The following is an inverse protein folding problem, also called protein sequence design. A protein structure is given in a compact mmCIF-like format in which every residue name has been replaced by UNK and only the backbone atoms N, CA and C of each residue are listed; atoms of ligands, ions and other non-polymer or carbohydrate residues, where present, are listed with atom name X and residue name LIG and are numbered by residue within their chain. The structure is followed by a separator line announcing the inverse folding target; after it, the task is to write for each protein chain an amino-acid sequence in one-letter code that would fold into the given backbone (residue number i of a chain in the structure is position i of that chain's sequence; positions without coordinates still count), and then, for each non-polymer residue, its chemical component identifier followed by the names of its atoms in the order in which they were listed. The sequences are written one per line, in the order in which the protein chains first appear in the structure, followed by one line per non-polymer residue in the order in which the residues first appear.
data_IF_626652742738
#
_entry.id   IF_626652742738
#
_cell.length_a   1.000
_cell.length_b   1.000
_cell.length_c   1.000
_cell.angle_alpha   90.00
_cell.angle_beta   90.00
_cell.angle_gamma   90.00
#
_symmetry.space_group_name_H-M   'P 1'
#
loop_
_entity.id
_entity.type
_entity.pdbx_description
1 polymer ?
#
# COMPACT_ATOMS: atom_id res chain seq x y z
N UNK A 1 -5.39 -19.37 17.73
CA UNK A 1 -5.44 -17.97 16.87
C UNK A 1 -4.44 -18.08 16.18
N UNK A 2 -4.80 -18.05 14.64
CA UNK A 2 -4.31 -18.82 13.54
C UNK A 2 -3.47 -17.98 12.36
N UNK A 3 -2.42 -16.88 12.84
CA UNK A 3 -2.17 -16.32 12.16
C UNK A 3 -1.92 -16.18 10.92
N UNK A 4 -1.58 -17.34 10.48
CA UNK A 4 -1.38 -17.61 9.11
C UNK A 4 -2.96 -17.02 8.25
N UNK A 5 -4.41 -17.88 8.83
CA UNK A 5 -5.36 -17.32 8.30
C UNK A 5 -5.51 -15.67 8.43
N UNK A 6 -5.53 -15.04 9.37
CA UNK A 6 -5.22 -13.61 9.66
C UNK A 6 -5.27 -13.11 8.85
N UNK A 7 -3.59 -12.98 8.24
CA UNK A 7 -2.99 -12.50 7.25
C UNK A 7 -3.36 -12.69 6.01
N UNK A 8 -3.74 -14.49 5.44
CA UNK A 8 -4.55 -14.67 4.45
C UNK A 8 -6.13 -13.72 4.29
N UNK A 9 -6.94 -13.63 4.87
CA UNK A 9 -7.65 -13.02 5.27
C UNK A 9 -7.81 -10.91 4.79
N UNK A 10 -6.48 -10.62 5.80
CA UNK A 10 -6.24 -9.56 5.46
C UNK A 10 -5.49 -9.25 4.06
N UNK A 11 -5.26 -10.04 3.59
CA UNK A 11 -4.71 -9.63 2.34
C UNK A 11 -5.56 -9.96 1.25
N UNK A 12 -6.31 -11.00 1.34
CA UNK A 12 -8.03 -11.32 0.17
C UNK A 12 -8.57 -10.18 0.38
N UNK A 13 -8.77 -9.45 1.31
CA UNK A 13 -9.99 -8.61 1.65
C UNK A 13 -9.16 -7.25 0.51
N UNK A 14 -8.13 -6.79 0.98
CA UNK A 14 -7.21 -5.98 0.28
C UNK A 14 -7.46 -6.35 -1.19
N UNK A 15 -6.98 -7.06 -1.56
CA UNK A 15 -7.12 -7.20 -3.01
C UNK A 15 -8.56 -7.41 -4.03
N UNK A 16 -9.88 -8.08 -2.90
CA UNK A 16 -10.94 -7.54 -3.75
C UNK A 16 -11.14 -6.34 -3.40
N UNK A 17 -11.03 -5.38 -2.51
CA UNK A 17 -11.70 -4.39 -2.64
C UNK A 17 -10.94 -3.20 -3.26
N UNK A 18 -9.36 -3.79 -3.34
CA UNK A 18 -8.83 -2.58 -4.26
C UNK A 18 -8.36 -0.95 -3.60
N UNK A 19 -7.81 -0.05 -4.04
CA UNK A 19 -7.30 0.32 -3.41
C UNK A 19 -8.02 2.32 -3.35
N UNK A 20 -8.50 2.93 -2.76
CA UNK A 20 -9.67 3.89 -2.22
C UNK A 20 -8.84 5.01 -3.27
N UNK A 21 -9.44 5.79 -3.72
CA UNK A 21 -9.98 7.04 -5.00
C UNK A 21 -8.81 7.63 -4.24
N UNK A 22 -7.62 8.16 -4.96
CA UNK A 22 -6.14 8.91 -4.78
C UNK A 22 -6.20 10.71 -5.15
N UNK A 23 -6.39 11.11 -4.73
CA UNK A 23 -5.90 12.72 -4.94
C UNK A 23 -4.20 13.08 -4.96
N UNK A 24 -3.95 13.44 -6.60
CA UNK A 24 -2.06 13.61 -7.05
C UNK A 24 -1.60 14.82 -5.21
N UNK A 25 -0.50 14.51 -5.45
CA UNK A 25 0.13 14.82 -4.32
C UNK A 25 2.04 15.43 -5.04
N UNK A 26 1.85 16.51 -4.48
CA UNK A 26 3.52 16.95 -4.65
C UNK A 26 4.81 16.14 -4.39
N UNK A 27 4.79 15.17 -3.46
CA UNK A 27 5.27 14.38 -2.53
C UNK A 27 5.44 13.81 -3.54
N UNK A 28 6.19 12.58 -4.36
CA UNK A 28 6.47 11.07 -4.70
C UNK A 28 7.49 10.81 -3.95
N UNK A 29 7.41 9.23 -3.68
CA UNK A 29 8.07 8.34 -3.36
C UNK A 29 9.22 7.60 -4.00
N UNK A 30 10.06 8.13 -4.06
CA UNK A 30 11.41 7.17 -4.98
C UNK A 30 11.02 5.63 -5.15
N UNK A 31 10.51 5.30 -6.35
CA UNK A 31 10.50 3.75 -6.34
C UNK A 31 11.42 3.04 -7.33
N UNK A 32 12.31 3.40 -8.10
CA UNK A 32 13.65 3.05 -8.84
C UNK A 32 14.72 2.99 -8.25
N UNK A 33 14.72 2.28 -6.91
CA UNK A 33 15.69 2.43 -5.62
C UNK A 33 16.01 0.43 -5.05
N UNK A 34 16.99 0.26 -5.25
CA UNK A 34 17.68 -0.92 -4.73
C UNK A 34 17.80 -1.33 -3.24
N UNK A 35 16.79 -0.17 -2.68
CA UNK A 35 16.77 0.22 -0.84
C UNK A 35 15.39 0.00 -0.56
N UNK A 36 15.08 -0.27 1.06
CA UNK A 36 14.13 -0.04 1.52
C UNK A 36 13.70 1.59 1.23
N UNK A 37 12.41 1.89 1.35
CA UNK A 37 11.99 3.05 1.17
C UNK A 37 10.90 3.14 2.57
N UNK A 38 11.28 4.27 3.43
CA UNK A 38 10.85 4.28 5.15
C UNK A 38 9.97 5.58 4.98
N UNK A 39 8.63 5.51 5.27
CA UNK A 39 7.92 6.52 5.12
C UNK A 39 7.31 7.24 6.68
N UNK A 40 8.06 8.05 7.38
CA UNK A 40 8.49 8.38 8.67
C UNK A 40 7.79 9.48 8.79
N UNK A 41 6.99 10.08 10.15
CA UNK A 41 6.05 11.17 10.05
C UNK A 41 4.77 11.00 11.29
N UNK A 42 4.37 12.33 11.78
CA UNK A 42 3.19 11.90 12.74
C UNK A 42 2.36 11.25 12.63
N UNK A 43 1.65 10.96 13.05
CA UNK A 43 0.16 9.99 13.14
C UNK A 43 -1.01 10.92 12.08
N UNK A 44 -1.75 10.65 10.79
CA UNK A 44 -2.36 11.21 10.49
C UNK A 44 -1.91 12.44 9.64
N UNK A 45 -0.47 12.33 9.34
CA UNK A 45 0.59 13.17 8.13
C UNK A 45 -0.56 12.45 7.02
N UNK A 46 -0.72 11.56 6.70
CA UNK A 46 -1.82 11.37 5.66
C UNK A 46 -0.62 9.91 4.65
N UNK A 47 0.64 9.53 5.70
CA UNK A 47 1.58 8.58 4.88
C UNK A 47 0.82 7.26 4.82
N UNK A 48 -0.41 6.61 4.97
CA UNK A 48 -1.17 5.34 4.51
C UNK A 48 -1.26 6.00 2.76
N UNK A 49 -2.21 7.43 2.67
CA UNK A 49 -2.35 7.95 1.73
C UNK A 49 -1.21 8.27 0.76
N UNK A 50 -0.49 8.95 1.12
CA UNK A 50 1.18 8.72 0.11
C UNK A 50 1.30 7.27 -0.70
N UNK A 51 1.70 5.72 0.48
CA UNK A 51 1.26 4.61 0.08
C UNK A 51 0.47 4.46 -1.68
N UNK A 52 -1.04 4.68 -1.12
CA UNK A 52 -2.02 4.41 -2.12
C UNK A 52 -1.73 5.30 -3.50
N UNK A 53 -1.16 6.62 -3.30
CA UNK A 53 -0.67 7.57 -4.26
C UNK A 53 0.52 6.87 -5.38
N UNK A 54 1.30 6.05 -4.15
CA UNK A 54 2.05 5.49 -5.28
C UNK A 54 2.02 4.25 -5.80
N UNK A 55 0.54 3.66 -5.19
CA UNK A 55 0.51 2.09 -5.97
C UNK A 55 -0.63 2.97 -6.82
N UNK A 56 -1.47 4.11 -7.17
CA UNK A 56 -2.49 4.02 -8.42
C UNK A 56 -1.18 4.94 -9.38
N UNK A 57 -0.29 5.72 -8.85
CA UNK A 57 0.90 5.92 -10.22
C UNK A 57 1.68 4.46 -10.77
N UNK A 58 2.39 3.87 -9.89
CA UNK A 58 2.68 2.38 -10.36
C UNK A 58 1.99 1.74 -11.63
N UNK A 59 0.00 1.48 -10.91
CA UNK A 59 -0.65 1.01 -11.51
C UNK A 59 -1.11 1.33 -13.29
N UNK A 60 -1.23 3.07 -13.02
CA UNK A 60 -1.58 3.74 -13.90
C UNK A 60 -0.16 3.80 -15.40
N UNK A 61 0.83 4.02 -14.70
CA UNK A 61 1.91 4.11 -15.77
C UNK A 61 2.53 2.91 -16.41
N UNK A 62 1.27 1.73 -15.78
CA UNK A 62 2.27 0.25 -16.04
C UNK A 62 3.72 0.17 -16.05
N UNK A 63 4.44 0.57 -14.58
CA UNK A 63 5.06 0.43 -14.54
C UNK A 63 5.74 -1.29 -13.69
N UNK A 64 4.73 -1.63 -13.01
CA UNK A 64 4.66 -3.04 -12.25
C UNK A 64 3.09 -3.71 -12.92
N UNK A 65 2.63 -4.72 -13.03
CA UNK A 65 1.12 -5.72 -13.32
C UNK A 65 0.69 -5.03 -11.30
N UNK A 66 -0.22 -5.44 -11.73
CA UNK A 66 -1.10 -5.80 -10.15
C UNK A 66 -0.67 -6.46 -9.10
N UNK A 67 -0.16 -7.94 -9.66
CA UNK A 67 0.17 -8.62 -9.17
C UNK A 67 1.51 -8.74 -8.42
N UNK A 68 2.24 -7.53 -8.85
CA UNK A 68 3.42 -7.65 -8.03
C UNK A 68 3.11 -6.63 -6.57
N UNK A 69 2.00 -6.19 -6.57
CA UNK A 69 1.85 -5.05 -5.49
C UNK A 69 0.94 -5.78 -4.09
N UNK A 70 1.63 -5.78 -2.99
CA UNK A 70 1.29 -6.40 -1.77
C UNK A 70 1.70 -5.43 -0.87
N UNK A 71 0.12 -5.09 -0.62
CA UNK A 71 -0.18 -4.21 0.89
C UNK A 71 -0.89 -5.03 2.20
N UNK A 72 -0.17 -4.72 2.73
CA UNK A 72 -0.61 -5.36 4.11
C UNK A 72 -0.67 -4.02 5.11
N UNK A 73 -1.95 -3.66 5.62
CA UNK A 73 -2.28 -3.14 7.12
C UNK A 73 -2.10 -3.82 8.28
N UNK A 74 -1.27 -3.49 9.25
CA UNK A 74 -1.00 -4.35 10.48
C UNK A 74 -1.73 -3.40 11.54
N UNK A 75 -2.53 -2.36 11.49
CA UNK A 75 -3.28 -1.81 12.09
C UNK A 75 -4.65 -2.80 11.91
N UNK A 76 -5.10 -3.95 10.84
CA UNK A 76 -5.93 -4.52 10.65
C UNK A 76 -6.80 -5.11 11.47
N UNK A 77 -8.64 -5.24 12.01
CA UNK A 77 -8.84 -5.97 12.90
C UNK A 77 -7.88 -7.35 13.50
N UNK A 78 -7.72 -8.02 12.30
CA UNK A 78 -7.20 -9.39 12.56
C UNK A 78 -6.23 -9.62 12.77
N UNK A 79 -5.44 -9.03 12.78
CA UNK A 79 -4.02 -8.67 12.75
C UNK A 79 -3.12 -8.11 14.05
#
# INVERSE_FOLDING_TARGET
MNRKEDFKIAIAERLTEGYPVVIDRRIEVPIAVEVIVSLVGPRRAGKTFLMYCTIDRLLKQNIVPSSNILYINFEHERL
#
